data_IF_362223770525
#
_entry.id   IF_362223770525
#
_cell.length_a   1.000
_cell.length_b   1.000
_cell.length_c   1.000
_cell.angle_alpha   90.00
_cell.angle_beta   90.00
_cell.angle_gamma   90.00
#
_symmetry.space_group_name_H-M   'P 1'
#
loop_
_entity.id
_entity.type
_entity.pdbx_description
1 polymer ?
#
# COMPACT_ATOMS: atom_id res chain seq x y z
N UNK A 1 -18.09 4.35 6.42
CA UNK A 1 -17.54 3.67 6.21
C UNK A 1 -18.57 2.05 5.63
N UNK A 2 -18.90 1.85 4.56
CA UNK A 2 -19.87 0.72 3.89
C UNK A 2 -18.46 -0.36 3.88
N UNK A 3 -19.02 -1.77 3.61
CA UNK A 3 -18.12 -2.42 3.04
C UNK A 3 -17.63 -2.60 2.06
N UNK A 4 -18.01 -1.49 0.78
CA UNK A 4 -17.31 -1.65 -0.42
C UNK A 4 -16.13 -0.40 -0.19
N UNK A 5 -16.48 0.90 0.74
CA UNK A 5 -15.34 1.02 0.88
C UNK A 5 -14.46 0.79 1.63
N UNK A 6 -14.35 -0.02 2.84
CA UNK A 6 -13.28 -0.90 3.14
C UNK A 6 -12.53 -1.95 2.11
N UNK A 7 -13.21 -2.26 1.02
CA UNK A 7 -13.04 -2.91 -0.18
C UNK A 7 -12.01 -2.13 -0.93
N UNK A 8 -12.42 -1.07 -0.96
CA UNK A 8 -12.05 0.27 -2.11
C UNK A 8 -10.31 0.86 -1.33
N UNK A 9 -10.69 0.58 0.09
CA UNK A 9 -9.16 1.47 0.72
C UNK A 9 -8.32 0.02 0.77
N UNK A 10 -8.61 -1.10 0.81
CA UNK A 10 -7.79 -2.13 0.45
C UNK A 10 -7.33 -2.24 -0.89
N UNK A 11 -8.25 -2.31 -2.00
CA UNK A 11 -7.82 -2.00 -3.19
C UNK A 11 -6.82 -0.70 -3.29
N UNK A 12 -6.79 0.72 -2.90
CA UNK A 12 -6.19 1.21 -3.12
C UNK A 12 -4.82 1.31 -2.22
N UNK A 13 -4.87 1.04 -1.04
CA UNK A 13 -3.49 0.44 -0.52
C UNK A 13 -2.86 -0.45 -1.16
N UNK A 14 -3.08 -1.62 -1.76
CA UNK A 14 -2.49 -2.74 -2.45
C UNK A 14 -2.34 -1.98 -3.92
N UNK A 15 -3.03 -1.06 -4.22
CA UNK A 15 -2.53 -0.75 -5.77
C UNK A 15 -1.15 0.14 -5.26
N UNK A 16 -0.73 1.23 -4.72
CA UNK A 16 -0.61 1.71 -4.10
C UNK A 16 1.25 1.22 -3.61
N UNK A 17 0.66 -0.14 -2.71
CA UNK A 17 1.83 -0.75 -2.42
C UNK A 17 2.91 -1.72 -3.23
N UNK A 18 2.48 -2.00 -4.23
CA UNK A 18 2.25 -2.89 -5.55
C UNK A 18 2.92 -1.31 -6.32
N UNK A 19 2.56 -0.14 -6.84
CA UNK A 19 3.20 0.45 -7.26
C UNK A 19 4.65 1.15 -6.65
N UNK A 20 4.60 0.86 -5.18
CA UNK A 20 6.30 1.28 -4.30
C UNK A 20 7.53 0.29 -4.84
N UNK A 21 6.59 -1.11 -4.57
CA UNK A 21 7.68 -2.57 -4.68
C UNK A 21 8.36 -2.17 -5.98
N UNK A 22 7.43 -1.87 -7.14
CA UNK A 22 8.12 -1.70 -8.14
C UNK A 22 9.14 -0.64 -8.73
N UNK A 23 9.18 0.55 -7.29
CA UNK A 23 9.90 1.34 -7.81
C UNK A 23 11.41 0.84 -7.38
N UNK A 24 11.45 -0.19 -6.38
CA UNK A 24 12.24 -1.01 -5.65
C UNK A 24 12.88 -2.12 -6.43
N UNK A 25 12.36 -2.60 -7.69
CA UNK A 25 12.63 -3.36 -8.79
C UNK A 25 14.06 -3.54 -9.29
N UNK A 26 15.00 -2.54 -9.04
CA UNK A 26 16.40 -2.22 -9.58
C UNK A 26 17.33 -1.09 -8.51
N UNK A 27 16.94 -1.29 -7.34
CA UNK A 27 17.09 -0.64 -6.16
C UNK A 27 17.31 -0.96 -4.90
N UNK A 28 16.96 -2.03 -4.63
CA UNK A 28 17.03 -3.26 -3.59
C UNK A 28 18.01 -2.94 -3.35
N UNK A 29 18.58 -3.51 -2.30
CA UNK A 29 20.26 -3.96 -1.98
C UNK A 29 20.81 -5.47 -2.19
N UNK A 30 20.09 -6.05 -3.23
CA UNK A 30 20.86 -7.46 -3.91
C UNK A 30 19.87 -7.26 -5.08
N UNK A 31 20.59 -8.25 -6.43
CA UNK A 31 19.59 -8.52 -7.39
C UNK A 31 18.03 -9.77 -6.81
N UNK A 32 18.51 -10.62 -5.63
CA UNK A 32 17.10 -11.20 -5.34
C UNK A 32 16.74 -10.12 -4.79
N UNK A 33 16.55 -9.68 -4.09
CA UNK A 33 15.63 -8.16 -3.54
C UNK A 33 15.11 -7.65 -4.76
N UNK A 34 15.64 -6.93 -5.81
CA UNK A 34 15.09 -7.00 -6.82
C UNK A 34 14.14 -7.18 -7.47
N UNK A 35 14.53 -8.71 -7.72
CA UNK A 35 13.20 -10.11 -8.09
C UNK A 35 12.46 -9.53 -7.30
N UNK A 36 12.44 -9.79 -6.04
CA UNK A 36 11.32 -10.31 -4.49
C UNK A 36 10.19 -8.96 -4.64
N UNK A 37 11.29 -7.74 -5.18
CA UNK A 37 10.37 -6.63 -4.90
C UNK A 37 9.16 -6.25 -6.48
N UNK A 38 10.16 -6.79 -7.60
CA UNK A 38 9.28 -7.01 -8.83
C UNK A 38 7.87 -7.75 -8.81
N UNK A 39 8.53 -8.98 -8.49
CA UNK A 39 7.43 -10.12 -8.00
C UNK A 39 6.31 -9.72 -7.32
N UNK A 40 6.70 -9.29 -6.07
CA UNK A 40 5.71 -8.66 -4.89
C UNK A 40 4.90 -7.62 -5.54
N UNK A 41 5.45 -6.60 -6.57
CA UNK A 41 5.06 -5.37 -7.13
C UNK A 41 3.63 -5.63 -7.73
N UNK A 42 3.96 -6.90 -8.77
CA UNK A 42 3.10 -7.43 -9.93
C UNK A 42 1.96 -8.36 -8.97
N UNK A 43 2.03 -8.98 -8.16
CA UNK A 43 1.07 -9.30 -7.49
C UNK A 43 0.19 -8.83 -6.65
N UNK A 44 0.70 -7.44 -6.06
CA UNK A 44 -0.09 -6.37 -5.68
C UNK A 44 -0.82 -5.65 -6.50
N UNK A 45 -0.56 -5.45 -7.41
CA UNK A 45 -1.31 -4.91 -8.81
C UNK A 45 -2.22 -5.85 -9.23
N UNK A 46 -2.27 -7.07 -8.93
CA UNK A 46 -3.24 -7.64 -9.52
C UNK A 46 -3.72 -7.90 -8.46
N UNK A 47 -3.64 -8.13 -7.14
CA UNK A 47 -4.72 -8.03 -5.94
C UNK A 47 -5.29 -6.91 -5.71
N UNK A 48 -4.99 -5.92 -6.03
CA UNK A 48 -5.93 -4.64 -6.24
C UNK A 48 -6.89 -4.54 -7.32
N UNK A 49 -6.42 -5.03 -8.53
CA UNK A 49 -7.51 -5.72 -9.87
C UNK A 49 -8.32 -6.15 -9.42
N UNK A 50 -8.34 -7.41 -8.77
CA UNK A 50 -9.36 -8.25 -7.85
C UNK A 50 -10.67 -7.64 -7.08
N UNK A 51 -9.94 -7.09 -6.18
CA UNK A 51 -10.52 -5.42 -5.18
C UNK A 51 -11.68 -4.91 -5.94
N UNK A 52 -11.33 -4.14 -6.55
CA UNK A 52 -11.79 -3.32 -7.59
C UNK A 52 -12.96 -4.05 -8.40
N UNK A 53 -12.72 -5.37 -8.66
CA UNK A 53 -13.49 -6.23 -9.33
C UNK A 53 -14.64 -6.67 -8.65
N UNK A 54 -14.57 -6.46 -7.22
CA UNK A 54 -15.68 -6.98 -6.32
C UNK A 54 -16.51 -5.97 -6.12
N UNK A 55 -16.63 -4.43 -6.14
CA UNK A 55 -16.82 -3.20 -5.89
C UNK A 55 -18.50 -3.82 -6.13
N UNK A 56 -18.72 -3.94 -7.63
CA UNK A 56 -19.92 -4.09 -8.30
C UNK A 56 -21.04 -4.61 -7.47
N UNK A 57 -20.04 -6.09 -7.44
CA UNK A 57 -20.74 -7.31 -6.93
C UNK A 57 -21.00 -6.82 -5.53
N UNK A 58 -20.35 -5.93 -4.56
CA UNK A 58 -21.21 -5.69 -3.57
C UNK A 58 -22.15 -4.31 -3.07
N UNK A 59 -22.63 -4.26 -4.59
CA UNK A 59 -24.40 -3.57 -4.53
C UNK A 59 -23.72 -1.50 -5.18
N UNK A 60 -22.03 -1.39 -4.68
CA UNK A 60 -22.28 -0.04 -4.78
C UNK A 60 -20.84 0.09 -5.40
N UNK A 61 -20.02 0.62 -6.37
CA UNK A 61 -18.54 1.53 -6.99
C UNK A 61 -18.35 2.55 -5.94
N UNK A 62 -17.95 2.71 -5.31
CA UNK A 62 -17.65 4.18 -4.51
C UNK A 62 -16.82 4.45 -4.88
N UNK A 63 -16.26 4.28 -6.51
CA UNK A 63 -15.35 4.93 -7.29
C UNK A 63 -15.83 6.42 -7.69
N UNK A 64 -15.62 7.38 -7.72
CA UNK A 64 -15.83 8.70 -9.06
C UNK A 64 -14.83 8.74 -9.92
N UNK A 65 -15.09 9.96 -10.92
CA UNK A 65 -14.72 9.60 -12.10
C UNK A 65 -13.34 10.67 -11.79
N UNK A 66 -13.03 11.91 -10.58
CA UNK A 66 -12.21 12.41 -10.14
C UNK A 66 -10.79 11.68 -9.82
N UNK A 67 -10.51 10.19 -9.61
CA UNK A 67 -9.56 9.53 -9.25
C UNK A 67 -8.79 9.29 -10.13
N UNK A 68 -8.73 9.56 -11.53
CA UNK A 68 -7.75 10.06 -12.74
C UNK A 68 -7.45 11.33 -12.36
N UNK A 69 -7.86 12.34 -12.12
CA UNK A 69 -6.99 13.73 -11.77
C UNK A 69 -6.91 14.14 -10.33
N UNK A 70 -7.47 13.57 -9.04
CA UNK A 70 -7.11 14.01 -8.31
C UNK A 70 -6.82 12.51 -7.04
N UNK A 71 -5.20 12.38 -6.72
CA UNK A 71 -4.87 11.22 -5.90
C UNK A 71 -5.34 11.40 -4.55
N UNK A 72 -5.72 12.48 -4.30
CA UNK A 72 -6.58 12.55 -2.59
C UNK A 72 -7.84 11.76 -2.45
N UNK A 73 -8.32 11.62 -3.50
CA UNK A 73 -9.33 10.48 -4.39
C UNK A 73 -9.32 8.87 -3.83
N UNK A 74 -7.70 8.62 -3.70
CA UNK A 74 -8.06 7.48 -3.05
C UNK A 74 -7.79 7.12 -1.58
N UNK A 75 -8.09 5.94 -1.17
CA UNK A 75 -8.23 5.74 0.09
C UNK A 75 -7.49 4.63 0.37
N UNK A 76 -6.05 4.75 0.33
CA UNK A 76 -4.40 5.07 1.19
C UNK A 76 -4.06 5.17 1.82
N UNK A 77 -2.94 4.95 2.71
CA UNK A 77 -2.40 5.19 3.93
C UNK A 77 -1.57 6.29 3.56
N UNK A 78 -1.65 7.35 4.52
CA UNK A 78 -0.43 8.57 4.45
C UNK A 78 0.97 8.05 4.25
N UNK A 79 1.64 6.53 4.66
CA UNK A 79 2.43 6.20 4.52
C UNK A 79 3.08 5.70 3.19
N UNK A 80 2.20 6.04 2.10
CA UNK A 80 2.64 5.93 0.57
C UNK A 80 2.33 7.24 0.02
N UNK A 81 2.33 8.34 0.63
CA UNK A 81 2.28 9.60 0.10
C UNK A 81 3.74 10.29 0.34
N UNK A 82 4.33 9.12 0.47
CA UNK A 82 6.08 10.11 0.69
C UNK A 82 6.90 9.24 -0.06
N UNK A 83 7.95 9.57 -0.61
CA UNK A 83 8.70 8.59 -1.40
C UNK A 83 9.74 7.65 -0.55
N UNK A 84 10.09 6.19 -0.87
CA UNK A 84 10.73 5.63 -0.16
C UNK A 84 11.91 5.91 -0.13
N UNK A 85 13.05 6.20 0.25
CA UNK A 85 14.41 6.91 0.32
C UNK A 85 15.02 6.11 0.62
N UNK A 86 15.26 4.86 1.35
CA UNK A 86 15.51 3.78 2.21
C UNK A 86 14.95 2.34 2.07
N UNK A 87 15.65 1.26 2.09
CA UNK A 87 15.36 0.28 2.31
C UNK A 87 14.84 -0.42 3.17
N UNK A 88 14.88 -0.11 4.30
CA UNK A 88 13.99 -0.34 5.67
C UNK A 88 12.67 0.29 5.53
N UNK A 89 12.20 1.45 4.86
CA UNK A 89 10.88 1.73 4.72
C UNK A 89 9.84 0.55 3.85
N UNK A 90 10.30 -0.08 2.76
CA UNK A 90 9.99 -0.82 2.24
C UNK A 90 9.58 -2.11 3.04
N UNK A 91 10.80 -2.31 3.60
CA UNK A 91 10.71 -4.03 4.62
C UNK A 91 9.74 -3.56 5.60
N UNK A 92 9.57 -2.28 5.77
CA UNK A 92 8.75 -1.76 7.18
C UNK A 92 6.86 -1.56 6.28
N UNK A 93 6.65 -1.23 5.38
CA UNK A 93 5.46 -1.67 4.75
C UNK A 93 5.43 -2.90 4.32
N UNK A 94 6.27 -4.10 4.00
CA UNK A 94 5.92 -5.27 3.41
C UNK A 94 5.92 -6.29 4.93
N UNK A 95 6.94 -6.03 5.70
CA UNK A 95 6.26 -6.70 6.95
C UNK A 95 5.04 -6.35 7.86
N UNK A 96 4.51 -5.22 7.96
CA UNK A 96 3.32 -3.93 8.61
C UNK A 96 2.27 -3.85 7.98
N UNK A 97 2.35 -3.25 7.10
CA UNK A 97 1.44 -2.78 6.52
C UNK A 97 0.59 -3.88 5.04
N UNK A 98 1.25 -4.51 4.05
CA UNK A 98 1.02 -5.65 3.85
C UNK A 98 0.49 -6.61 5.00
N UNK A 99 1.05 -7.35 5.78
CA UNK A 99 0.43 -8.27 6.58
C UNK A 99 -0.74 -7.75 7.03
N UNK A 100 -0.90 -6.55 7.74
CA UNK A 100 -2.31 -5.93 8.16
C UNK A 100 -3.56 -5.99 6.78
N UNK A 101 -3.12 -6.21 5.69
CA UNK A 101 -3.82 -6.06 4.42
C UNK A 101 -4.60 -7.33 4.60
N UNK A 102 -2.95 -8.59 4.63
CA UNK A 102 -3.52 -9.68 4.46
C UNK A 102 -4.80 -10.05 5.39
N UNK A 103 -4.59 -9.54 6.63
CA UNK A 103 -5.15 -9.78 8.11
C UNK A 103 -6.41 -9.50 7.96
N UNK A 104 -7.08 -8.30 6.85
CA UNK A 104 -8.05 -7.87 6.55
C UNK A 104 -8.78 -8.31 5.85
N UNK A 105 -7.79 -8.93 4.55
CA UNK A 105 -8.46 -9.98 3.85
C UNK A 105 -9.04 -11.21 3.77
N UNK A 106 -8.06 -11.77 4.62
CA UNK A 106 -8.57 -13.11 5.74
C UNK A 106 -10.08 -12.91 6.44
N UNK A 107 -9.84 -11.66 7.21
CA UNK A 107 -11.51 -11.45 7.21
C UNK A 107 -12.21 -11.11 6.82
N UNK A 108 -12.60 -11.05 5.73
CA UNK A 108 -13.23 -10.52 4.27
C UNK A 108 -13.69 -12.49 4.18
N UNK A 109 -12.88 -12.91 3.80
CA UNK A 109 -12.67 -14.55 3.25
C UNK A 109 -13.02 -15.45 4.49
N UNK A 110 -13.31 -15.42 5.81
CA UNK A 110 -13.93 -16.09 6.69
C UNK A 110 -15.18 -15.34 6.96
N UNK A 111 -15.64 -13.88 6.57
CA UNK A 111 -16.59 -13.43 6.88
C UNK A 111 -18.06 -14.11 6.21
N UNK A 112 -19.25 -13.26 6.24
CA UNK A 112 -20.51 -13.83 5.79
C UNK A 112 -20.77 -13.52 4.01
N UNK A 113 -19.59 -12.67 3.41
CA UNK A 113 -19.67 -12.30 1.90
C UNK A 113 -19.20 -13.15 0.76
N UNK A 114 -19.79 -13.70 0.14
CA UNK A 114 -19.23 -14.71 -0.79
C UNK A 114 -18.73 -14.24 -2.24
N UNK A 115 -19.15 -13.70 -2.33
CA UNK A 115 -18.16 -13.00 -3.72
C UNK A 115 -16.56 -12.09 -2.80
N UNK A 116 -16.24 -11.91 -1.92
CA UNK A 116 -15.23 -11.93 -1.23
C UNK A 116 -14.45 -13.40 -0.76
N UNK A 117 -15.64 -14.13 -0.36
CA UNK A 117 -14.58 -15.46 0.38
C UNK A 117 -14.34 -16.23 -1.05
N UNK A 118 -15.01 -16.08 -2.46
CA UNK A 118 -14.63 -16.69 -3.41
C UNK A 118 -12.91 -15.94 -4.07
N UNK A 119 -13.20 -14.55 -4.63
CA UNK A 119 -12.69 -13.53 -4.92
C UNK A 119 -11.10 -13.76 -4.82
N UNK A 120 -10.94 -13.48 -3.47
CA UNK A 120 -9.69 -13.03 -2.45
C UNK A 120 -8.91 -14.24 -2.13
N UNK A 121 -9.63 -15.55 -2.05
CA UNK A 121 -8.53 -17.05 -1.74
C UNK A 121 -7.63 -17.22 -2.07
N UNK A 122 -7.82 -16.93 -3.88
CA UNK A 122 -6.07 -16.98 -4.22
C UNK A 122 -4.92 -15.98 -3.89
N UNK A 123 -5.66 -14.68 -3.50
CA UNK A 123 -4.94 -14.13 -3.36
C UNK A 123 -4.04 -14.10 -1.88
N UNK A 124 -4.85 -14.78 -0.91
CA UNK A 124 -3.66 -15.48 0.71
C UNK A 124 -2.95 -16.14 0.20
N UNK A 125 -2.92 -17.18 -0.93
CA UNK A 125 -2.11 -17.89 -1.27
C UNK A 125 -0.56 -17.02 -1.66
N UNK A 126 -0.54 -15.93 -1.98
CA UNK A 126 0.40 -15.25 -2.70
C UNK A 126 1.11 -14.66 -1.83
N UNK A 127 -0.30 -14.19 -0.56
CA UNK A 127 0.71 -12.76 0.53
C UNK A 127 1.36 -13.97 0.87
N UNK A 128 1.51 -15.52 1.24
CA UNK A 128 2.29 -15.41 2.03
C UNK A 128 3.92 -15.86 1.77
N UNK A 129 4.08 -15.93 0.37
CA UNK A 129 5.16 -15.58 -0.05
C UNK A 129 6.16 -13.88 0.68
N UNK A 130 4.80 -12.66 0.65
CA UNK A 130 4.86 -11.43 1.06
C UNK A 130 5.30 -11.48 2.92
N UNK A 131 4.91 -12.10 3.42
CA UNK A 131 4.90 -12.72 5.11
C UNK A 131 6.37 -13.10 5.09
N UNK A 132 6.75 -14.18 4.42
CA UNK A 132 7.69 -14.96 4.52
C UNK A 132 9.05 -13.94 4.30
N UNK A 133 9.13 -13.00 3.07
CA UNK A 133 10.08 -12.13 3.03
C UNK A 133 10.10 -10.84 4.02
N UNK A 134 8.86 -10.26 4.24
CA UNK A 134 8.87 -9.46 5.41
C UNK A 134 10.00 -10.23 7.13
N UNK A 135 9.32 -10.83 6.80
CA UNK A 135 9.90 -11.95 8.43
C UNK A 135 11.54 -11.85 8.06
N UNK A 136 11.90 -12.49 6.85
CA UNK A 136 13.42 -12.70 6.70
C UNK A 136 13.83 -11.29 7.03
N UNK A 137 13.67 -10.18 6.55
CA UNK A 137 14.33 -9.04 6.75
C UNK A 137 13.96 -8.07 8.33
N UNK A 138 13.29 -8.53 8.78
CA UNK A 138 13.04 -8.33 10.55
C UNK A 138 14.34 -9.01 10.74
N UNK A 139 14.27 -10.52 11.32
CA UNK A 139 15.11 -10.78 11.07
C UNK A 139 16.59 -10.90 11.57
N UNK A 140 17.15 -9.90 10.01
CA UNK A 140 18.27 -9.16 9.41
C UNK A 140 18.80 -8.09 10.30
N UNK A 141 18.02 -7.49 10.83
CA UNK A 141 17.65 -6.43 11.16
C UNK A 141 17.30 -5.02 10.70
N UNK A 142 16.54 -4.37 10.76
CA UNK A 142 16.25 -2.58 10.14
C UNK A 142 15.85 -1.93 11.08
N UNK A 143 15.90 -0.55 10.71
CA UNK A 143 15.51 0.84 11.53
C UNK A 143 14.28 0.96 12.35
N UNK A 144 14.19 1.22 13.55
CA UNK A 144 13.04 1.07 14.08
C UNK A 144 11.43 1.92 13.98
N UNK A 145 12.34 3.10 13.31
CA UNK A 145 11.41 4.36 12.63
C UNK A 145 10.66 4.22 11.67
N UNK A 146 10.84 3.98 10.52
CA UNK A 146 10.22 3.42 9.65
C UNK A 146 9.07 2.14 10.15
N UNK A 147 9.16 1.41 10.91
CA UNK A 147 8.89 -0.05 11.41
C UNK A 147 7.21 0.66 12.23
N UNK A 148 8.08 1.84 13.58
CA UNK A 148 6.80 2.39 14.11
C UNK A 148 5.92 2.91 13.41
N UNK A 149 6.54 3.77 12.11
CA UNK A 149 5.51 4.92 11.70
C UNK A 149 4.34 3.61 11.14
N UNK A 150 5.06 2.90 10.16
CA UNK A 150 3.99 1.53 9.55
C UNK A 150 3.22 1.16 10.44
N UNK A 151 3.14 0.90 11.89
CA UNK A 151 2.45 -0.13 13.17
C UNK A 151 1.70 1.17 13.50
N UNK A 152 2.02 2.60 13.23
CA UNK A 152 0.70 3.42 13.55
C UNK A 152 -0.46 3.12 12.59
N UNK A 153 0.15 3.57 11.85
CA UNK A 153 -0.86 3.47 10.27
C UNK A 153 -1.76 2.22 10.44
N UNK A 154 -0.95 1.22 10.53
CA UNK A 154 -1.62 -0.14 10.18
C UNK A 154 -2.64 -0.04 11.67
N UNK A 155 -2.24 -0.01 12.79
CA UNK A 155 -3.22 0.20 14.02
C UNK A 155 -4.32 1.47 13.95
N UNK A 156 -4.42 2.34 13.19
CA UNK A 156 -5.35 3.45 13.03
C UNK A 156 -6.12 2.89 11.99
N UNK A 157 -5.57 2.20 11.03
CA UNK A 157 -6.44 1.73 9.76
C UNK A 157 -7.55 0.96 10.12
N UNK A 158 -6.85 -0.02 10.84
CA UNK A 158 -8.05 -0.89 11.80
C UNK A 158 -9.05 -0.24 12.36
N UNK A 159 -9.26 0.79 12.54
CA UNK A 159 -10.30 1.37 13.35
C UNK A 159 -10.48 1.27 14.82
N UNK A 160 -10.88 2.15 15.32
CA UNK A 160 -11.20 2.32 17.16
C UNK A 160 -12.08 0.77 17.63
N UNK A 161 -12.01 0.54 18.45
CA UNK A 161 -13.05 -0.84 18.66
C UNK A 161 -14.53 -1.02 19.05
N UNK A 162 -15.31 0.84 18.77
CA UNK A 162 -16.74 0.47 18.31
C UNK A 162 -17.18 1.16 17.14
N UNK A 163 -16.03 1.44 15.99
CA UNK A 163 -15.67 1.88 14.80
C UNK A 163 -16.47 1.20 13.51
N UNK A 164 -16.19 1.61 12.21
CA UNK A 164 -16.93 0.85 10.96
C UNK A 164 -16.62 -0.61 11.30
N UNK A 165 -15.53 -0.94 10.84
CA UNK A 165 -14.68 -2.54 11.46
C UNK A 165 -15.20 -3.30 12.18
N UNK A 166 -15.67 -2.74 13.89
CA UNK A 166 -16.22 -3.29 14.15
C UNK A 166 -18.08 -3.78 14.63
N UNK A 167 -18.39 -2.54 13.61
CA UNK A 167 -19.79 -2.68 12.75
C UNK A 167 -19.76 -3.91 11.97
N UNK A 168 -18.99 -3.71 11.25
CA UNK A 168 -18.79 -4.99 9.56
C UNK A 168 -18.79 -6.51 10.65
N UNK A 169 -17.81 -6.68 11.64
CA UNK A 169 -17.79 -7.69 12.18
C UNK A 169 -18.95 -8.12 12.86
N UNK A 170 -19.39 -7.16 13.61
CA UNK A 170 -21.18 -7.43 14.45
C UNK A 170 -22.05 -7.85 13.56
N UNK A 171 -22.06 -7.39 11.92
CA UNK A 171 -22.66 -7.72 11.25
C UNK A 171 -22.61 -9.31 10.52
N UNK A 172 -21.52 -10.14 10.99
CA UNK A 172 -20.95 -11.15 10.13
C UNK A 172 -20.27 -11.27 9.03
N UNK A 173 -20.08 -9.79 8.13
CA UNK A 173 -19.37 -9.59 7.21
C UNK A 173 -17.74 -9.42 7.37
N UNK A 174 -17.14 -9.32 8.51
CA UNK A 174 -16.02 -10.00 8.66
C UNK A 174 -15.79 -11.15 9.75
N UNK A 175 -15.19 -11.39 9.73
CA UNK A 175 -15.01 -12.35 10.83
C UNK A 175 -13.88 -12.05 12.14
N UNK A 176 -13.17 -10.68 11.74
CA UNK A 176 -12.06 -10.63 12.71
C UNK A 176 -12.96 -9.09 13.25
N UNK A 177 -12.92 -8.57 14.58
CA UNK A 177 -13.06 -6.87 14.83
C UNK A 177 -11.66 -6.23 14.58
N UNK A 178 -11.47 -5.22 15.31
CA UNK A 178 -10.31 -4.56 15.80
C UNK A 178 -9.83 -4.58 16.69
N UNK A 179 -9.88 -5.19 17.79
CA UNK A 179 -8.95 -6.38 18.41
C UNK A 179 -8.03 -7.66 18.25
N UNK A 180 -8.99 -8.22 17.16
CA UNK A 180 -7.51 -9.57 16.54
C UNK A 180 -7.45 -9.06 15.76
N UNK A 181 -7.79 -8.09 15.23
CA UNK A 181 -6.63 -7.79 13.61
C UNK A 181 -5.16 -7.23 14.08
N UNK A 182 -5.50 -6.00 15.07
CA UNK A 182 -4.25 -6.02 16.19
C UNK A 182 -3.54 -6.77 16.56
N UNK A 183 -4.54 -7.48 17.50
CA UNK A 183 -3.64 -8.71 17.73
C UNK A 183 -3.19 -9.84 17.17
N UNK A 184 -3.39 -10.24 15.96
CA UNK A 184 -3.15 -10.93 14.55
C UNK A 184 -1.61 -10.37 14.07
N UNK A 185 -1.88 -9.34 13.90
CA UNK A 185 -0.99 -8.58 13.61
C UNK A 185 0.57 -7.78 14.35
N UNK A 186 0.22 -7.48 15.56
CA UNK A 186 1.37 -7.88 16.34
C UNK A 186 2.26 -9.44 16.89
N UNK A 187 1.63 -10.36 16.69
CA UNK A 187 1.93 -11.17 17.09
C UNK A 187 2.66 -11.73 15.97
N UNK A 188 2.91 -10.92 15.16
CA UNK A 188 3.20 -11.25 13.76
C UNK A 188 4.64 -10.33 14.05
N UNK A 189 5.00 -9.07 14.88
CA UNK A 189 5.81 -7.90 14.66
C UNK A 189 6.41 -8.03 16.04
N UNK A 190 6.06 -9.03 16.82
CA UNK A 190 6.89 -9.11 18.24
C UNK A 190 8.61 -9.11 17.71
N UNK A 191 9.19 -8.36 17.76
CA UNK A 191 10.80 -8.05 17.94
C UNK A 191 10.95 -6.78 18.11
N UNK A 192 9.95 -6.16 19.12
CA UNK A 192 10.28 -4.60 19.61
C UNK A 192 11.16 -4.49 20.17
N UNK A 193 12.94 -4.77 20.29
CA UNK A 193 13.92 -4.71 21.00
C UNK A 193 15.12 -5.46 19.96
N UNK A 194 15.41 -4.46 19.00
CA UNK A 194 17.27 -4.73 18.29
C UNK A 194 17.45 -3.73 17.01
N UNK A 195 18.29 -2.84 17.20
CA UNK A 195 19.18 -2.51 16.39
C UNK A 195 18.30 -1.23 15.13
N UNK A 196 19.13 -0.23 15.96
CA UNK A 196 19.43 0.82 15.05
C UNK A 196 20.56 0.86 13.71
N UNK A 197 20.68 1.20 12.43
CA UNK A 197 21.70 1.27 11.59
C UNK A 197 21.07 1.50 10.61
N UNK A 198 21.25 3.13 9.91
CA UNK A 198 20.30 3.65 9.03
C UNK A 198 21.14 3.76 7.58
N UNK A 199 20.00 3.46 6.83
CA UNK A 199 20.96 3.17 4.84
C UNK A 199 21.13 4.72 4.54
N UNK A 200 21.80 4.79 3.21
CA UNK A 200 21.73 6.15 2.28
C UNK A 200 20.64 6.79 2.14
N UNK A 201 20.29 8.20 2.12
CA UNK A 201 19.25 8.75 1.47
C UNK A 201 19.76 8.87 -0.02
N UNK A 202 18.90 8.21 -0.86
CA UNK A 202 18.56 8.86 -2.25
C UNK A 202 17.34 10.25 -2.22
N UNK A 203 17.89 11.37 -2.13
CA UNK A 203 16.99 12.23 -2.73
C UNK A 203 16.84 12.34 -3.99
N UNK A 204 15.57 12.73 -4.67
CA UNK A 204 15.53 13.08 -5.49
C UNK A 204 15.96 14.09 -6.76
N UNK A 205 16.20 13.81 -7.53
CA UNK A 205 17.03 14.77 -8.49
C UNK A 205 16.18 15.62 -8.78
N UNK A 206 16.12 17.12 -10.03
CA UNK A 206 16.28 18.31 -10.09
C UNK A 206 14.28 17.90 -11.30
N UNK A 207 13.74 18.95 -9.98
CA UNK A 207 12.11 18.97 -11.16
C UNK A 207 11.93 19.27 -12.60
N UNK A 208 11.15 18.49 -13.08
CA UNK A 208 10.80 18.38 -14.45
C UNK A 208 10.42 19.86 -14.75
N UNK A 209 10.59 19.64 -16.02
CA UNK A 209 10.29 21.18 -16.73
C UNK A 209 8.72 20.25 -17.22
N UNK A 210 7.52 20.98 -17.53
CA UNK A 210 6.26 20.82 -18.13
C UNK A 210 6.54 21.16 -19.38
N UNK A 211 6.20 19.75 -20.12
CA UNK A 211 6.21 19.27 -21.50
C UNK A 211 5.89 20.50 -22.75
N UNK A 212 4.48 20.87 -22.23
CA UNK A 212 3.97 21.45 -22.90
C UNK A 212 3.86 23.18 -22.97
N UNK A 213 4.53 23.67 -21.88
CA UNK A 213 5.14 25.03 -21.94
C UNK A 213 6.26 25.63 -21.52
N UNK A 214 7.01 24.54 -21.32
CA UNK A 214 8.57 24.46 -20.91
C UNK A 214 8.99 25.08 -19.95
N UNK A 215 8.08 25.39 -19.07
CA UNK A 215 8.19 25.72 -17.11
C UNK A 215 9.00 25.07 -16.07
N UNK A 216 9.48 25.94 -15.74
CA UNK A 216 10.64 25.16 -14.81
C UNK A 216 9.22 24.61 -13.23
N UNK A 217 8.07 25.15 -13.14
CA UNK A 217 7.16 25.73 -12.36
C UNK A 217 6.15 24.84 -12.15
N UNK A 218 6.56 23.11 -11.35
CA UNK A 218 5.74 21.94 -11.67
C UNK A 218 5.70 22.23 -10.14
N UNK A 219 4.42 21.81 -9.96
CA UNK A 219 3.98 21.08 -8.85
C UNK A 219 3.93 19.48 -8.78
N UNK A 220 4.50 18.76 -7.81
CA UNK A 220 4.28 17.40 -7.99
C UNK A 220 3.06 16.94 -6.98
N UNK A 221 2.17 16.47 -7.92
CA UNK A 221 0.71 15.91 -7.16
C UNK A 221 0.56 14.62 -6.94
N UNK A 222 1.32 13.60 -7.53
CA UNK A 222 0.99 12.35 -7.00
C UNK A 222 2.68 11.51 -7.34
N UNK A 223 2.76 10.61 -6.27
CA UNK A 223 4.16 10.10 -6.53
C UNK A 223 3.74 8.60 -7.04
N UNK A 224 2.50 8.70 -8.23
CA UNK A 224 2.65 7.51 -8.98
C UNK A 224 1.84 7.85 -10.53
N UNK A 225 2.42 7.57 -11.43
CA UNK A 225 1.64 7.71 -13.04
C UNK A 225 1.23 6.78 -13.44
N UNK A 226 0.83 6.76 -14.55
CA UNK A 226 0.10 5.33 -15.33
C UNK A 226 0.95 4.18 -15.61
N UNK A 227 2.60 4.44 -15.17
CA UNK A 227 3.66 3.58 -15.32
C UNK A 227 4.37 3.77 -13.59
N UNK A 228 4.88 2.39 -13.40
CA UNK A 228 5.39 2.49 -11.98
C UNK A 228 6.70 3.05 -11.70
N UNK A 229 7.32 3.78 -12.81
CA UNK A 229 8.71 4.24 -12.54
C UNK A 229 8.26 6.07 -12.89
N UNK A 230 6.81 6.49 -12.80
CA UNK A 230 6.93 8.05 -13.37
C UNK A 230 5.83 8.35 -12.14
N UNK A 231 5.89 9.67 -11.92
CA UNK A 231 5.41 10.72 -11.21
C UNK A 231 4.40 11.44 -11.74
N UNK A 232 3.20 12.23 -11.03
CA UNK A 232 2.43 13.21 -11.74
C UNK A 232 2.93 14.26 -11.28
N UNK A 233 2.60 15.20 -11.92
CA UNK A 233 3.17 16.67 -12.22
C UNK A 233 1.91 17.59 -12.46
N UNK A 234 1.75 18.97 -11.66
CA UNK A 234 0.91 19.73 -12.31
C UNK A 234 2.03 21.08 -12.58
N UNK A 235 1.75 21.46 -13.97
CA UNK A 235 2.42 23.14 -14.25
C UNK A 235 2.01 24.02 -13.56
N UNK A 236 1.98 24.49 -12.79
CA UNK A 236 1.64 26.13 -12.09
C UNK A 236 1.56 26.85 -13.26
N UNK A 237 2.29 27.17 -14.76
CA UNK A 237 1.98 28.47 -15.12
C UNK A 237 0.44 27.62 -16.52
N UNK A 238 1.02 26.63 -16.35
CA UNK A 238 -0.48 26.34 -17.93
C UNK A 238 -1.24 25.41 -17.16
N UNK A 239 -1.14 25.07 -16.21
CA UNK A 239 -2.33 24.19 -15.55
C UNK A 239 -2.34 22.78 -16.04
N UNK A 240 -1.40 22.28 -16.55
CA UNK A 240 -1.25 20.73 -17.18
C UNK A 240 -1.09 20.17 -16.73
N UNK A 241 -1.57 18.67 -16.39
CA UNK A 241 -0.87 17.81 -15.39
C UNK A 241 0.07 16.65 -16.46
N UNK A 242 0.79 16.01 -16.26
CA UNK A 242 1.96 15.49 -16.98
C UNK A 242 2.68 14.27 -16.24
N UNK A 243 3.22 13.70 -17.12
CA UNK A 243 3.98 12.49 -16.29
C UNK A 243 5.75 12.46 -16.26
N UNK A 244 6.79 12.38 -15.22
CA UNK A 244 7.95 12.75 -15.49
C UNK A 244 8.34 10.91 -14.60
N UNK A 245 9.10 10.66 -15.27
CA UNK A 245 10.48 9.94 -14.46
C UNK A 245 11.01 10.18 -13.03
N UNK A 246 10.56 8.93 -12.28
CA UNK A 246 11.11 9.08 -10.83
C UNK A 246 12.62 9.70 -10.24
N UNK A 247 13.30 9.17 -11.31
CA UNK A 247 14.51 9.24 -11.24
C UNK A 247 15.72 9.17 -12.69
N UNK A 248 15.23 10.25 -13.42
CA UNK A 248 15.74 10.53 -14.65
C UNK A 248 16.86 11.93 -14.44
#
# INVERSE_FOLDING_TARGET
>A
MSLSDLVLSIADNKQMLGLRYAEWATRAPSLEADIAAAAMGLDDLGHSRVLYGCLEPLGADPRGPERESDPASLHNLAYFDDPWTQWSEFVAANAILDTAFTVMIEACVAGSVEVLQHRLRKMLMEERYHFLHGRSWLRSGIDSAPLNRAWQEAIEWFGPPDGETATLHRQGKLSMGPGETRTLSACFVDWRRRSTRRPPRNQPRSEPRCPHCNAKDSELISLFGTQAMTLQYRCRKCGTVFEAIKYA
#
